data_IF_174283244347
#
_entry.id   IF_174283244347
#
_cell.length_a   1.000
_cell.length_b   1.000
_cell.length_c   1.000
_cell.angle_alpha   90.00
_cell.angle_beta   90.00
_cell.angle_gamma   90.00
#
_symmetry.space_group_name_H-M   'P 1'
#
loop_
_entity.id
_entity.type
_entity.pdbx_description
1 polymer ?
#
# COMPACT_ATOMS: atom_id res chain seq x y z
N UNK A 1 -17.57 31.60 2.43
CA UNK A 1 -17.25 30.34 3.15
C UNK A 1 -17.14 29.20 2.32
N UNK A 2 -15.89 28.27 2.91
CA UNK A 2 -15.38 27.10 1.64
C UNK A 2 -16.45 25.84 1.72
N UNK A 3 -17.33 25.88 1.07
CA UNK A 3 -18.05 24.50 1.52
C UNK A 3 -16.64 22.88 1.38
N UNK A 4 -16.26 22.64 2.40
CA UNK A 4 -15.61 21.59 2.81
C UNK A 4 -16.07 20.31 1.78
N UNK A 5 -15.37 20.58 0.57
CA UNK A 5 -15.80 18.90 -0.50
C UNK A 5 -15.57 17.92 0.54
N UNK A 6 -16.21 16.91 0.84
CA UNK A 6 -15.79 15.43 1.48
C UNK A 6 -14.46 14.84 0.38
N UNK A 7 -13.90 14.57 1.17
CA UNK A 7 -12.94 13.80 0.09
C UNK A 7 -13.42 12.50 -0.17
N UNK A 8 -13.78 12.82 -1.79
CA UNK A 8 -14.30 11.82 -2.26
C UNK A 8 -13.38 10.39 -2.77
N UNK A 9 -13.98 9.24 -3.11
CA UNK A 9 -13.20 8.05 -2.89
C UNK A 9 -13.24 8.28 -4.77
N UNK A 10 -13.79 9.29 -5.26
CA UNK A 10 -14.34 9.36 -7.18
C UNK A 10 -12.92 9.81 -7.74
N UNK A 11 -11.53 9.68 -7.39
CA UNK A 11 -10.14 9.59 -7.69
C UNK A 11 -9.44 8.65 -7.86
N UNK A 12 -10.08 7.20 -7.58
CA UNK A 12 -9.81 5.91 -7.75
C UNK A 12 -9.50 5.74 -9.81
N UNK A 13 -8.67 4.77 -10.14
CA UNK A 13 -8.25 4.98 -11.71
C UNK A 13 -9.42 3.75 -11.77
N UNK A 14 -9.96 4.23 -13.43
CA UNK A 14 -10.62 3.92 -14.01
C UNK A 14 -9.79 2.59 -14.93
N UNK A 15 -9.19 2.82 -15.82
CA UNK A 15 -8.18 2.27 -15.92
C UNK A 15 -7.18 1.89 -15.46
N UNK A 16 -6.69 0.53 -15.54
CA UNK A 16 -5.70 -0.71 -14.95
C UNK A 16 -4.77 -1.24 -15.79
N UNK A 17 -4.23 -0.52 -16.90
CA UNK A 17 -3.33 -0.49 -18.07
C UNK A 17 -1.65 -0.31 -17.83
N UNK A 18 -0.77 -0.68 -18.62
CA UNK A 18 0.59 0.08 -18.53
C UNK A 18 0.87 1.07 -18.52
N UNK A 19 0.05 2.34 -18.89
CA UNK A 19 0.44 3.55 -18.80
C UNK A 19 -0.07 3.74 -17.16
N UNK A 20 -0.89 3.61 -16.83
CA UNK A 20 -1.33 3.72 -15.09
C UNK A 20 -0.77 3.15 -14.33
N UNK A 21 0.47 2.42 -14.63
CA UNK A 21 1.10 1.52 -13.73
C UNK A 21 2.41 2.50 -14.00
N UNK A 22 2.79 2.85 -14.78
CA UNK A 22 4.01 3.65 -15.54
C UNK A 22 3.63 5.22 -14.34
N UNK A 23 2.45 5.44 -14.05
CA UNK A 23 1.90 6.60 -13.56
C UNK A 23 2.16 6.58 -12.25
N UNK A 24 1.90 5.36 -11.31
CA UNK A 24 2.09 5.20 -11.07
C UNK A 24 3.51 4.67 -10.04
N UNK A 25 4.60 4.82 -10.93
CA UNK A 25 5.80 4.39 -10.59
C UNK A 25 6.40 6.00 -10.56
N UNK A 26 5.43 6.83 -11.45
CA UNK A 26 5.99 8.48 -11.63
C UNK A 26 6.03 9.02 -10.08
N UNK A 27 4.62 8.45 -9.57
CA UNK A 27 4.48 8.71 -8.59
C UNK A 27 5.16 8.34 -7.26
N UNK A 28 5.60 7.84 -6.91
CA UNK A 28 6.22 6.48 -5.89
C UNK A 28 7.79 7.61 -6.34
N UNK A 29 8.07 7.33 -7.25
CA UNK A 29 9.39 8.39 -7.65
C UNK A 29 9.63 9.99 -7.35
N UNK A 30 8.39 10.58 -7.28
CA UNK A 30 8.08 11.83 -6.80
C UNK A 30 8.42 11.87 -5.46
N UNK A 31 8.39 10.96 -4.56
CA UNK A 31 8.19 11.09 -3.14
C UNK A 31 9.62 11.16 -2.68
N UNK A 32 10.08 12.69 -2.59
CA UNK A 32 11.45 13.22 -2.44
C UNK A 32 11.03 14.35 -1.51
N UNK A 33 11.17 14.29 0.04
CA UNK A 33 10.94 15.23 1.14
C UNK A 33 12.27 15.83 0.80
N UNK A 34 12.08 17.37 0.80
CA UNK A 34 13.42 17.80 1.23
C UNK A 34 14.10 17.59 2.25
N UNK A 35 14.93 16.89 2.95
CA UNK A 35 15.77 16.42 3.80
C UNK A 35 17.20 17.24 3.94
N UNK A 36 17.75 17.87 5.00
CA UNK A 36 18.73 18.43 4.34
C UNK A 36 19.93 17.29 4.70
N UNK A 37 20.27 16.00 5.49
CA UNK A 37 21.23 15.24 5.43
C UNK A 37 20.28 13.63 4.90
N UNK A 38 21.54 12.80 4.81
CA UNK A 38 20.92 11.56 4.15
C UNK A 38 20.28 11.19 3.17
N UNK A 39 19.60 11.70 2.47
CA UNK A 39 18.51 12.67 0.88
C UNK A 39 18.30 10.65 0.78
N UNK A 40 19.13 10.66 0.45
CA UNK A 40 18.64 9.06 -0.53
C UNK A 40 18.20 7.75 0.33
N UNK A 41 18.62 8.24 1.38
CA UNK A 41 18.09 6.57 2.37
C UNK A 41 16.76 7.23 2.71
N UNK A 42 16.34 8.15 3.34
CA UNK A 42 14.97 9.01 4.20
C UNK A 42 14.14 9.02 2.72
N UNK A 43 14.34 9.59 0.78
CA UNK A 43 13.92 8.75 0.05
C UNK A 43 13.21 7.32 0.00
N UNK A 44 14.44 6.57 -0.31
CA UNK A 44 14.17 4.99 0.07
C UNK A 44 13.07 4.79 0.36
N UNK A 45 13.20 5.23 2.40
CA UNK A 45 12.24 4.99 3.19
C UNK A 45 10.96 5.15 2.82
N UNK A 46 10.95 6.39 2.35
CA UNK A 46 9.40 6.70 2.03
C UNK A 46 8.54 6.51 0.98
N UNK A 47 9.63 5.96 -0.48
CA UNK A 47 8.98 5.38 -1.08
C UNK A 47 8.75 3.98 -1.17
N UNK A 48 9.38 3.46 -0.53
CA UNK A 48 9.49 2.26 0.22
C UNK A 48 7.57 2.27 0.59
N UNK A 49 7.76 2.93 1.54
CA UNK A 49 6.34 2.69 2.33
C UNK A 49 5.20 3.49 1.26
N UNK A 50 5.49 4.30 0.78
CA UNK A 50 4.17 4.19 -0.65
C UNK A 50 3.89 3.54 -1.59
N UNK A 51 4.77 2.64 -1.72
CA UNK A 51 4.91 1.25 -2.27
C UNK A 51 4.36 0.32 -1.92
N UNK A 52 5.05 -0.18 -0.18
CA UNK A 52 3.76 -0.87 0.84
C UNK A 52 2.17 -0.46 0.76
N UNK A 53 1.90 0.73 0.57
CA UNK A 53 0.42 1.33 0.58
C UNK A 53 -0.14 0.45 -1.11
N UNK A 54 0.35 0.81 -1.96
CA UNK A 54 0.15 0.04 -3.09
C UNK A 54 -0.01 -1.39 -3.29
N UNK A 55 0.90 -1.91 -2.36
CA UNK A 55 1.06 -3.59 -2.67
C UNK A 55 0.04 -4.09 -1.58
N UNK A 56 0.01 -3.47 -0.22
CA UNK A 56 -0.71 -4.31 0.92
C UNK A 56 -1.82 -3.45 1.20
N UNK A 57 -2.46 -2.21 0.70
CA UNK A 57 -3.45 -1.59 1.70
C UNK A 57 -3.38 -1.23 2.73
N UNK A 58 -1.96 -1.10 3.31
CA UNK A 58 -2.09 -0.97 4.72
C UNK A 58 -2.66 0.27 5.07
N UNK A 59 -2.91 0.47 6.74
CA UNK A 59 -3.31 2.06 6.93
C UNK A 59 -1.85 2.51 7.21
N UNK A 60 -1.62 3.85 7.30
CA UNK A 60 -0.74 4.55 7.88
C UNK A 60 0.12 4.19 9.14
N UNK A 61 -1.19 4.18 10.30
CA UNK A 61 -0.70 3.35 11.57
C UNK A 61 -0.41 2.06 11.63
N UNK A 62 -1.05 1.13 10.62
CA UNK A 62 -0.50 -0.19 10.66
C UNK A 62 0.61 -0.76 10.28
N UNK A 63 0.96 0.02 8.66
CA UNK A 63 2.37 -0.08 8.19
C UNK A 63 3.52 0.77 9.24
N UNK A 64 3.28 1.38 10.09
CA UNK A 64 4.73 2.04 10.80
C UNK A 64 4.71 1.53 12.42
N UNK A 65 3.73 0.06 12.46
CA UNK A 65 3.66 -0.33 13.29
C UNK A 65 4.91 -2.04 12.75
N UNK A 66 4.87 -2.08 11.38
CA UNK A 66 5.97 -3.17 11.02
C UNK A 66 6.98 -3.28 11.64
N UNK A 67 7.50 -4.41 12.27
CA UNK A 67 8.44 -5.07 12.43
C UNK A 67 9.29 -5.74 11.51
N UNK A 68 11.20 -6.13 11.47
CA UNK A 68 10.95 -6.67 10.07
C UNK A 68 10.80 -7.87 10.13
N UNK A 69 10.75 -8.81 11.59
CA UNK A 69 10.69 -9.93 11.90
C UNK A 69 8.99 -10.56 11.15
N UNK A 70 8.02 -9.43 11.10
CA UNK A 70 7.15 -9.82 10.08
C UNK A 70 7.32 -10.01 8.80
N UNK A 71 8.43 -9.79 8.24
CA UNK A 71 8.56 -10.19 6.85
C UNK A 71 9.41 -11.44 7.05
N UNK A 72 9.18 -12.20 5.36
CA UNK A 72 9.99 -13.44 4.89
C UNK A 72 10.07 -13.14 3.48
N UNK A 73 11.57 -13.32 2.75
CA UNK A 73 11.60 -13.10 1.74
C UNK A 73 11.88 -14.43 1.33
N UNK A 74 11.35 -14.81 -0.19
CA UNK A 74 11.24 -15.73 -1.48
C UNK A 74 11.81 -15.39 -1.98
N UNK A 75 11.78 -16.52 -3.05
CA UNK A 75 12.05 -16.24 -4.48
C UNK A 75 11.15 -15.68 -5.11
N UNK A 76 10.06 -15.74 -5.10
CA UNK A 76 8.72 -15.14 -6.02
C UNK A 76 8.38 -14.38 -5.13
N UNK A 77 8.29 -13.73 -4.03
CA UNK A 77 7.61 -12.44 -3.00
C UNK A 77 7.92 -12.39 -1.87
N UNK A 78 7.55 -11.43 -1.29
CA UNK A 78 7.78 -11.67 0.19
C UNK A 78 6.63 -11.60 0.80
N UNK A 79 6.54 -12.48 2.51
CA UNK A 79 5.21 -12.13 3.23
C UNK A 79 5.83 -11.51 3.94
N UNK A 80 4.45 -10.62 4.32
CA UNK A 80 3.98 -10.04 5.49
C UNK A 80 3.15 -10.78 6.00
N UNK A 81 4.06 -10.97 7.58
CA UNK A 81 2.88 -11.96 8.25
C UNK A 81 2.25 -10.74 9.76
N UNK A 82 0.94 -11.24 10.19
CA UNK A 82 0.36 -10.77 11.33
C UNK A 82 0.64 -9.46 11.28
N UNK A 83 -0.02 -8.87 10.16
CA UNK A 83 0.08 -7.14 10.84
C UNK A 83 -1.50 -6.97 11.37
N UNK A 84 -1.54 -6.51 12.17
CA UNK A 84 -2.85 -6.39 13.28
C UNK A 84 -3.28 -4.78 12.68
N UNK A 85 -4.70 -4.64 12.49
CA UNK A 85 -5.16 -3.80 11.91
C UNK A 85 -5.94 -2.91 13.40
N UNK A 86 -5.66 -1.90 13.38
CA UNK A 86 -5.77 -0.84 14.21
C UNK A 86 -7.58 -0.75 14.50
N UNK A 87 -7.95 -1.27 13.09
CA UNK A 87 -9.47 -0.58 13.34
C UNK A 87 -10.40 -1.94 13.65
N UNK A 88 -10.48 -2.39 14.92
CA UNK A 88 -10.91 -3.61 15.39
C UNK A 88 -10.51 -4.63 15.71
N UNK A 89 -9.01 -4.83 15.58
CA UNK A 89 -8.15 -6.04 16.26
C UNK A 89 -7.96 -7.39 15.05
N UNK A 90 -8.83 -7.09 14.38
CA UNK A 90 -8.65 -8.06 13.25
C UNK A 90 -7.03 -7.95 12.56
N UNK A 91 -6.71 -9.50 13.09
CA UNK A 91 -5.07 -8.95 12.02
C UNK A 91 -4.76 -9.91 10.58
N UNK A 92 -4.11 -9.57 9.91
CA UNK A 92 -3.93 -10.17 8.53
C UNK A 92 -3.00 -11.00 8.60
N UNK A 93 -3.29 -12.16 8.64
CA UNK A 93 -2.15 -13.26 8.93
C UNK A 93 -1.08 -13.15 7.78
N UNK A 94 -1.57 -12.89 6.76
CA UNK A 94 -0.44 -13.28 5.05
C UNK A 94 -0.61 -12.14 4.56
N UNK A 95 0.24 -11.49 3.73
CA UNK A 95 0.20 -10.06 3.23
C UNK A 95 1.05 -10.95 1.77
N UNK A 96 0.87 -10.73 0.63
CA UNK A 96 1.46 -11.41 -0.22
C UNK A 96 2.29 -9.79 -1.03
N UNK A 97 3.77 -9.86 -1.36
CA UNK A 97 4.42 -8.73 -2.11
C UNK A 97 4.78 -9.55 -3.27
N UNK A 98 4.61 -9.81 -4.51
CA UNK A 98 4.82 -10.34 -5.36
C UNK A 98 6.35 -9.85 -6.02
N UNK A 99 7.28 -10.94 -6.68
CA UNK A 99 8.42 -10.31 -7.30
C UNK A 99 7.95 -10.08 -8.90
N UNK A 100 7.00 -10.44 -9.30
CA UNK A 100 6.80 -10.79 -10.38
C UNK A 100 5.27 -10.39 -11.26
N UNK A 101 5.78 -9.42 -12.69
CA UNK A 101 4.40 -9.06 -13.28
C UNK A 101 3.99 -7.50 -12.76
N UNK A 102 3.04 -7.25 -13.22
CA UNK A 102 3.32 -5.62 -12.90
C UNK A 102 3.11 -4.99 -11.71
N UNK A 103 2.93 -5.34 -10.43
CA UNK A 103 3.36 -5.15 -9.17
C UNK A 103 5.29 -5.30 -8.91
N UNK A 104 5.81 -6.20 -9.06
CA UNK A 104 7.25 -6.75 -9.19
C UNK A 104 8.11 -5.08 -8.99
N UNK A 105 7.73 -4.08 -9.51
CA UNK A 105 8.67 -2.85 -9.58
C UNK A 105 8.43 -2.10 -7.78
N UNK A 106 7.34 -2.32 -7.71
CA UNK A 106 6.83 -2.12 -6.13
C UNK A 106 7.47 -2.57 -5.04
N UNK A 107 6.94 -3.86 -5.54
CA UNK A 107 7.95 -4.80 -4.25
C UNK A 107 9.62 -4.70 -4.36
N UNK A 108 9.84 -4.70 -5.68
CA UNK A 108 11.60 -3.93 -5.62
C UNK A 108 12.16 -2.94 -5.10
N UNK A 109 11.03 -2.17 -5.14
CA UNK A 109 11.14 -0.43 -4.32
C UNK A 109 11.35 -1.17 -2.41
N UNK A 110 10.67 -1.81 -2.22
CA UNK A 110 10.64 -1.97 -1.00
C UNK A 110 11.34 -2.80 -0.50
N UNK A 111 11.44 -4.15 -0.98
CA UNK A 111 12.94 -4.89 -0.63
C UNK A 111 14.14 -4.46 -0.65
N UNK A 112 14.63 -3.27 -1.71
CA UNK A 112 15.68 -2.29 -1.37
C UNK A 112 15.70 -1.68 -0.34
N UNK A 113 14.85 -1.09 0.28
CA UNK A 113 14.57 -0.53 1.74
C UNK A 113 14.84 -1.88 2.87
N UNK A 114 14.05 -2.65 2.64
CA UNK A 114 14.21 -3.62 3.53
C UNK A 114 15.31 -4.38 3.78
N UNK A 115 16.17 -4.46 3.16
CA UNK A 115 17.50 -5.05 2.86
C UNK A 115 18.65 -4.05 3.90
N UNK A 116 18.36 -2.59 3.84
CA UNK A 116 18.66 -1.86 5.26
C UNK A 116 18.23 -1.78 6.51
N UNK A 117 17.49 -2.29 6.65
CA UNK A 117 16.69 -2.94 8.05
C UNK A 117 17.54 -3.66 8.89
N UNK A 118 17.99 -3.25 9.98
CA UNK A 118 19.60 -3.47 10.55
C UNK A 118 19.15 -5.15 11.34
N UNK A 119 18.07 -5.20 11.99
CA UNK A 119 17.61 -6.43 12.94
C UNK A 119 15.78 -6.41 12.61
N UNK A 120 15.39 -7.77 13.43
CA UNK A 120 14.49 -8.29 12.80
C UNK A 120 13.49 -7.59 14.23
N UNK A 121 13.59 -7.21 15.11
CA UNK A 121 13.21 -6.10 16.15
C UNK A 121 12.58 -4.89 15.58
N UNK A 122 13.68 -4.26 14.59
CA UNK A 122 13.87 -2.88 13.85
C UNK A 122 12.39 -2.62 13.37
N UNK A 123 11.55 -1.23 13.76
CA UNK A 123 10.67 -0.91 12.85
C UNK A 123 11.16 -0.27 11.06
N UNK A 124 10.38 -1.24 10.42
CA UNK A 124 10.62 -0.78 8.71
C UNK A 124 10.48 0.19 8.27
N UNK A 125 9.76 1.21 8.93
CA UNK A 125 9.96 2.75 8.96
C UNK A 125 10.06 3.96 10.06
N UNK A 126 11.44 3.93 10.50
CA UNK A 126 12.29 4.46 11.47
C UNK A 126 11.68 6.09 11.32
N UNK A 127 11.53 6.52 12.06
CA UNK A 127 11.89 8.00 12.59
C UNK A 127 13.77 8.03 12.31
N UNK A 128 14.03 9.24 11.80
CA UNK A 128 14.95 9.44 11.58
C UNK A 128 15.44 11.56 12.10
N UNK A 129 17.04 11.38 12.14
CA UNK A 129 17.19 12.55 12.25
C UNK A 129 18.73 13.29 11.41
N UNK A 130 19.34 14.37 11.38
CA UNK A 130 20.37 14.14 11.05
C UNK A 130 21.71 13.49 11.05
N UNK A 131 21.28 12.57 12.44
CA UNK A 131 22.58 11.38 12.89
C UNK A 131 21.72 10.09 12.63
N UNK A 132 20.78 9.80 11.52
CA UNK A 132 20.68 8.83 11.27
C UNK A 132 19.10 8.48 11.40
N UNK A 133 18.99 6.98 11.19
CA UNK A 133 17.82 6.33 11.64
C UNK A 133 17.78 5.99 13.26
N UNK A 134 16.45 6.12 14.20
CA UNK A 134 16.08 5.57 15.37
C UNK A 134 14.98 4.16 14.79
N UNK A 135 15.96 3.37 14.84
CA UNK A 135 15.48 1.97 14.57
C UNK A 135 14.31 1.58 15.87
N UNK A 136 14.24 2.41 17.22
CA UNK A 136 13.02 1.97 18.01
C UNK A 136 12.11 2.56 18.07
N UNK A 137 11.93 3.90 17.18
CA UNK A 137 10.70 4.43 16.88
C UNK A 137 10.12 4.64 15.45
N UNK A 138 9.02 4.50 15.49
CA UNK A 138 8.34 4.55 14.29
C UNK A 138 8.72 6.11 13.57
N UNK A 139 8.33 6.35 12.12
CA UNK A 139 7.88 7.65 11.65
C UNK A 139 6.87 7.65 12.48
N UNK A 140 6.43 9.27 12.40
CA UNK A 140 5.39 9.65 12.73
C UNK A 140 4.18 9.94 11.51
N UNK A 141 2.86 9.14 12.39
CA UNK A 141 1.46 9.79 11.32
C UNK A 141 1.54 10.67 10.44
N UNK A 142 1.48 12.05 11.38
CA UNK A 142 1.62 13.33 10.82
C UNK A 142 2.62 13.64 9.77
N UNK A 143 4.27 12.85 10.24
CA UNK A 143 4.97 12.67 9.14
C UNK A 143 4.81 12.38 7.45
N UNK A 144 4.38 11.06 7.81
CA UNK A 144 3.70 10.40 6.75
C UNK A 144 2.99 11.01 5.68
N UNK A 145 2.03 11.71 6.44
CA UNK A 145 0.65 12.97 5.44
C UNK A 145 1.46 13.96 4.88
N UNK A 146 2.02 14.57 6.00
CA UNK A 146 2.76 15.84 5.01
C UNK A 146 3.77 15.66 3.50
N UNK A 147 4.74 14.45 4.10
CA UNK A 147 5.19 13.53 2.83
C UNK A 147 4.83 13.84 1.83
N UNK A 148 3.64 12.02 2.12
CA UNK A 148 2.71 12.17 0.63
C UNK A 148 2.25 13.45 0.19
N UNK A 149 1.45 14.20 1.12
CA UNK A 149 0.98 15.10 0.37
C UNK A 149 1.76 16.46 -0.04
N UNK A 150 2.79 16.68 0.05
CA UNK A 150 3.66 17.72 -0.53
C UNK A 150 3.76 17.08 -1.38
N UNK A 151 4.46 16.30 -1.42
CA UNK A 151 5.59 15.55 -2.84
C UNK A 151 4.55 14.91 -3.87
N UNK A 152 3.86 14.69 -3.64
CA UNK A 152 2.35 13.92 -4.85
C UNK A 152 1.14 14.84 -4.44
N UNK A 153 0.73 15.77 -4.20
CA UNK A 153 -0.38 16.17 -3.94
C UNK A 153 -1.82 15.43 -3.17
N UNK A 154 -1.31 13.85 -3.08
CA UNK A 154 -2.55 12.89 -3.06
C UNK A 154 -2.14 12.79 -1.09
N UNK A 155 -3.08 11.87 -0.34
CA UNK A 155 -3.55 11.14 0.90
C UNK A 155 -2.95 9.67 1.12
N UNK A 156 -2.13 9.53 1.93
CA UNK A 156 -1.68 8.11 2.03
C UNK A 156 -3.11 7.03 1.93
N UNK A 157 -4.30 7.23 2.08
CA UNK A 157 -5.28 6.85 2.06
C UNK A 157 -5.40 6.80 0.34
N UNK A 158 -5.65 7.45 -0.81
CA UNK A 158 -5.62 7.67 -2.23
C UNK A 158 -4.75 6.14 -2.62
N UNK A 159 -3.85 5.97 -2.11
CA UNK A 159 -2.81 4.58 -2.67
C UNK A 159 -3.57 3.38 -1.53
N UNK A 160 -4.15 3.66 -0.63
CA UNK A 160 -4.53 2.51 -0.60
C UNK A 160 -6.30 2.01 -0.93
N UNK A 161 -6.78 3.08 -1.74
CA UNK A 161 -7.84 3.09 -2.69
C UNK A 161 -7.69 2.22 -3.88
N UNK A 162 -6.28 2.89 -4.17
CA UNK A 162 -5.19 2.32 -5.67
C UNK A 162 -5.26 0.94 -5.17
N UNK A 163 -5.03 0.25 -4.07
CA UNK A 163 -4.42 -0.98 -3.87
C UNK A 163 -5.98 -2.19 -3.84
N UNK A 164 -7.06 -1.04 -3.36
CA UNK A 164 -8.39 -1.85 -3.53
C UNK A 164 -9.01 -2.30 -5.01
N UNK A 165 -8.45 -1.39 -5.57
CA UNK A 165 -8.69 -1.03 -7.11
C UNK A 165 -7.93 -2.05 -7.36
N UNK A 166 -6.66 -2.42 -7.79
CA UNK A 166 -5.91 -3.71 -8.24
C UNK A 166 -6.26 -4.77 -7.85
N UNK A 167 -6.70 -4.88 -6.33
CA UNK A 167 -6.49 -6.56 -6.31
C UNK A 167 -8.22 -6.41 -6.60
N UNK A 168 -9.00 -5.87 -6.20
CA UNK A 168 -10.28 -5.97 -6.45
C UNK A 168 -10.60 -6.70 -8.29
N UNK A 169 -10.46 -5.51 -9.06
CA UNK A 169 -10.61 -5.89 -10.46
C UNK A 169 -9.44 -6.80 -11.30
N UNK A 170 -7.97 -6.54 -11.13
CA UNK A 170 -7.21 -7.31 -11.51
C UNK A 170 -6.73 -8.60 -10.74
N UNK A 171 -6.77 -8.98 -9.96
CA UNK A 171 -6.20 -9.95 -9.14
C UNK A 171 -7.13 -10.86 -8.48
N UNK A 172 -8.21 -10.20 -7.66
CA UNK A 172 -9.55 -11.18 -7.32
C UNK A 172 -10.54 -11.32 -8.36
N UNK A 173 -10.99 -10.25 -9.29
CA UNK A 173 -11.60 -10.77 -10.52
C UNK A 173 -12.97 -10.33 -9.87
N UNK A 174 -12.98 -9.16 -9.23
CA UNK A 174 -14.50 -9.13 -8.97
C UNK A 174 -14.88 -9.73 -7.52
N UNK A 175 -14.00 -10.31 -6.85
CA UNK A 175 -14.19 -11.37 -5.65
C UNK A 175 -14.17 -10.54 -4.53
N UNK A 176 -15.11 -9.96 -4.17
CA UNK A 176 -15.89 -9.29 -3.06
C UNK A 176 -15.02 -10.08 -1.67
N UNK A 177 -15.53 -11.34 -1.35
CA UNK A 177 -15.32 -12.19 -0.34
C UNK A 177 -13.23 -12.18 0.09
N UNK A 178 -12.67 -12.26 -1.12
CA UNK A 178 -11.18 -12.17 -1.05
C UNK A 178 -10.89 -10.86 -1.01
N UNK A 179 -11.46 -9.85 -1.76
CA UNK A 179 -10.86 -8.23 -1.50
C UNK A 179 -10.82 -8.08 0.01
N UNK A 180 -12.32 -8.41 0.66
CA UNK A 180 -12.51 -7.88 2.23
C UNK A 180 -11.50 -8.52 2.83
N UNK A 181 -11.02 -9.97 2.90
CA UNK A 181 -10.45 -10.43 3.93
C UNK A 181 -8.93 -9.81 3.47
N UNK A 182 -8.43 -9.59 2.52
CA UNK A 182 -7.59 -8.85 1.67
C UNK A 182 -6.71 -7.83 2.42
N UNK A 183 -8.28 -6.78 2.36
CA UNK A 183 -8.39 -5.38 2.47
C UNK A 183 -8.34 -5.61 4.55
N UNK A 184 -8.80 -6.59 4.97
CA UNK A 184 -9.06 -6.37 6.58
C UNK A 184 -9.98 -5.41 6.78
N UNK A 185 -11.86 -6.20 6.37
CA UNK A 185 -12.57 -5.37 5.67
C UNK A 185 -13.59 -5.93 6.96
N UNK A 186 -14.45 -5.54 7.35
CA UNK A 186 -15.80 -6.39 8.07
C UNK A 186 -16.97 -6.67 7.98
N UNK A 187 -17.49 -5.32 7.19
CA UNK A 187 -18.50 -5.24 6.01
C UNK A 187 -18.46 -6.00 4.36
N UNK A 188 -19.01 -6.21 3.69
CA UNK A 188 -18.89 -6.60 1.78
C UNK A 188 -18.97 -4.81 1.52
N UNK A 189 -20.53 -4.26 1.85
CA UNK A 189 -20.84 -3.02 1.24
C UNK A 189 -19.20 -2.17 1.61
N UNK A 190 -18.37 -2.34 2.04
CA UNK A 190 -16.98 -1.45 1.89
C UNK A 190 -15.86 -1.73 0.94
N UNK A 191 -16.45 -2.78 0.28
CA UNK A 191 -15.63 -3.68 -1.30
C UNK A 191 -16.46 -3.22 -2.43
N UNK A 192 -17.97 -3.24 -2.09
CA UNK A 192 -18.73 -2.44 -3.17
C UNK A 192 -18.48 -1.48 -4.03
N UNK A 193 -17.95 0.03 -3.72
CA UNK A 193 -17.18 0.73 -4.59
C UNK A 193 -16.36 0.20 -5.66
N UNK A 194 -15.62 -0.74 -5.68
CA UNK A 194 -13.95 -1.64 -5.68
C UNK A 194 -14.44 -2.37 -7.08
N UNK A 195 -15.17 -3.52 -6.15
CA UNK A 195 -16.15 -4.72 -6.88
C UNK A 195 -17.52 -4.37 -7.91
N UNK A 196 -16.88 -4.18 -9.51
CA UNK A 196 -18.37 -3.86 -9.96
C UNK A 196 -18.06 -4.84 -10.87
N UNK A 197 -18.89 -6.25 -10.60
CA UNK A 197 -19.36 -6.95 -11.38
C UNK A 197 -20.19 -5.99 -12.26
N UNK A 198 -20.34 -6.29 -13.48
CA UNK A 198 -21.87 -6.75 -14.12
C UNK A 198 -22.32 -8.13 -14.43
N UNK A 199 -23.36 -8.10 -14.14
CA UNK A 199 -24.05 -9.54 -14.33
C UNK A 199 -24.14 -10.30 -15.83
N UNK A 200 -23.54 -9.13 -16.89
CA UNK A 200 -23.57 -9.47 -18.14
C UNK A 200 -22.06 -10.24 -18.10
N UNK A 201 -21.18 -9.91 -17.34
CA UNK A 201 -20.03 -11.06 -17.58
C UNK A 201 -19.76 -12.62 -17.43
N UNK A 202 -20.88 -13.02 -16.57
CA UNK A 202 -21.16 -14.34 -16.33
C UNK A 202 -22.49 -15.33 -17.06
N UNK A 203 -22.97 -13.95 -18.48
CA UNK A 203 -23.99 -14.65 -18.83
C UNK A 203 -23.75 -15.75 -19.92
N UNK A 204 -22.06 -16.31 -20.49
CA UNK A 204 -22.00 -17.18 -20.65
C UNK A 204 -21.95 -18.68 -19.91
N UNK A 205 -21.91 -18.55 -18.39
CA UNK A 205 -21.81 -19.30 -17.44
C UNK A 205 -23.45 -19.75 -16.80
N UNK A 206 -24.59 -18.72 -17.14
CA UNK A 206 -25.98 -18.78 -17.25
C UNK A 206 -26.35 -20.08 -18.45
N UNK A 207 -25.67 -19.77 -19.69
CA UNK A 207 -26.13 -20.64 -20.36
C UNK A 207 -25.68 -21.92 -20.31
N UNK A 208 -24.70 -22.20 -19.55
CA UNK A 208 -24.24 -23.66 -19.48
C UNK A 208 -24.39 -24.37 -18.38
N UNK A 209 -25.65 -24.06 -17.78
CA UNK A 209 -26.58 -25.01 -17.17
C UNK A 209 -27.09 -25.54 -17.68
#
# INVERSE_FOLDING_TARGET
MSVRKKRSVQDVPIFLDDKFFQELQDIVLRVRWDYKTNREQFWMRDQALTSLFILSGVRVSEALQLKKMQTRDYRDNIILANVKTFKRGLTRTKIVLPKKGRLAWFTGVFENWLRLVPSEDSYIFPTGSQFGFNWEKPLSRKRVFWIIKTTTGRFPHWFRGVCETIYGRLVFQSDAWKLKEFMGLKRLDSTSPYVRGSWEEDLQRIYEV
#
